data_IF_335048145282
#
_entry.id   IF_335048145282
#
_cell.length_a   1.000
_cell.length_b   1.000
_cell.length_c   1.000
_cell.angle_alpha   90.00
_cell.angle_beta   90.00
_cell.angle_gamma   90.00
#
_symmetry.space_group_name_H-M   'P 1'
#
loop_
_entity.id
_entity.type
_entity.pdbx_description
1 polymer ?
#
# COMPACT_ATOMS: atom_id res chain seq x y z
N UNK A 1 24.49 4.23 -3.53
CA UNK A 1 23.65 5.16 -2.53
C UNK A 1 22.23 4.53 -2.48
N UNK A 2 22.10 3.47 -1.56
CA UNK A 2 20.64 2.95 -1.88
C UNK A 2 19.50 3.95 -0.88
N UNK A 3 18.84 4.94 -1.92
CA UNK A 3 17.88 5.81 -1.35
C UNK A 3 16.75 4.76 -1.35
N UNK A 4 16.08 4.54 0.22
CA UNK A 4 14.91 4.38 0.43
C UNK A 4 14.20 5.75 0.19
N UNK A 5 12.79 5.29 -0.51
CA UNK A 5 11.90 6.71 -1.08
C UNK A 5 10.62 6.10 -0.29
N UNK A 6 10.28 7.38 0.84
CA UNK A 6 9.31 7.65 0.99
C UNK A 6 7.92 8.72 0.15
N UNK A 7 7.15 8.23 0.53
CA UNK A 7 5.99 9.05 0.17
C UNK A 7 4.30 8.91 1.06
N UNK A 8 4.31 10.01 1.23
CA UNK A 8 2.67 10.28 2.17
C UNK A 8 1.35 10.68 1.58
N UNK A 9 0.72 10.25 0.90
CA UNK A 9 -0.99 10.45 0.64
C UNK A 9 -2.10 10.38 1.62
N UNK A 10 -2.85 10.52 1.78
CA UNK A 10 -4.41 10.35 2.29
C UNK A 10 -5.48 9.71 1.92
N UNK A 11 -5.88 8.82 2.24
CA UNK A 11 -7.22 7.80 1.15
C UNK A 11 -8.54 8.27 2.85
N UNK A 12 -9.49 8.04 2.13
CA UNK A 12 -11.13 8.00 3.19
C UNK A 12 -11.09 6.67 3.62
N UNK A 13 -10.92 6.40 4.47
CA UNK A 13 -10.74 5.21 5.16
C UNK A 13 -12.09 4.50 4.98
N UNK A 14 -13.41 4.64 5.06
CA UNK A 14 -14.83 4.41 5.32
C UNK A 14 -15.02 3.90 4.11
N UNK A 15 -14.34 4.70 2.57
CA UNK A 15 -14.66 4.38 1.25
C UNK A 15 -12.86 4.19 0.55
N UNK A 16 -12.45 3.40 0.93
CA UNK A 16 -11.08 3.77 -0.08
C UNK A 16 -11.33 2.81 -1.25
N UNK A 17 -12.11 2.77 -1.77
CA UNK A 17 -12.12 2.06 -2.98
C UNK A 17 -11.62 0.63 -3.25
N UNK A 18 -11.86 0.39 -4.84
CA UNK A 18 -11.05 -0.84 -5.16
C UNK A 18 -9.23 -1.02 -4.71
N UNK A 19 -8.90 -2.32 -4.77
CA UNK A 19 -7.43 -2.61 -4.06
C UNK A 19 -6.96 -2.34 -6.38
N UNK A 20 -7.55 -2.46 -7.21
CA UNK A 20 -6.70 -2.08 -8.43
C UNK A 20 -6.45 -0.52 -8.30
N UNK A 21 -7.26 0.30 -7.95
CA UNK A 21 -7.49 1.91 -8.16
C UNK A 21 -6.47 2.33 -6.96
N UNK A 22 -5.90 1.56 -5.84
CA UNK A 22 -5.40 1.82 -4.81
C UNK A 22 -3.65 1.38 -5.36
N UNK A 23 -3.82 0.48 -6.18
CA UNK A 23 -2.26 -0.15 -6.88
C UNK A 23 -1.75 0.76 -7.68
N UNK A 24 -3.11 1.07 -8.64
CA UNK A 24 -2.39 2.25 -9.68
C UNK A 24 -2.29 3.43 -9.34
N UNK A 25 -2.78 3.98 -8.20
CA UNK A 25 -2.26 4.98 -7.19
C UNK A 25 -1.12 5.16 -7.12
N UNK A 26 -0.73 3.80 -6.52
CA UNK A 26 0.69 3.61 -5.64
C UNK A 26 2.02 3.51 -7.03
N UNK A 27 1.68 3.20 -8.13
CA UNK A 27 2.12 3.00 -9.22
C UNK A 27 2.46 4.36 -9.89
N UNK A 28 1.77 5.23 -10.06
CA UNK A 28 1.80 6.84 -10.74
C UNK A 28 2.51 7.61 -9.24
N UNK A 29 1.94 7.55 -7.81
CA UNK A 29 2.71 8.33 -7.06
C UNK A 29 4.60 8.17 -6.82
N UNK A 30 4.65 6.91 -6.98
CA UNK A 30 6.09 6.22 -7.37
C UNK A 30 6.78 6.67 -8.22
N UNK A 31 6.42 7.05 -9.69
CA UNK A 31 6.68 7.18 -11.09
C UNK A 31 7.50 5.73 -11.44
N UNK A 32 6.88 4.51 -11.35
CA UNK A 32 7.39 3.22 -11.62
C UNK A 32 5.78 2.24 -11.53
N UNK A 33 5.10 3.19 -13.01
CA UNK A 33 3.79 2.40 -13.92
C UNK A 33 4.30 1.50 -14.34
N UNK A 34 6.05 1.21 -15.33
CA UNK A 34 6.35 -0.18 -15.84
C UNK A 34 6.39 -1.36 -14.98
N UNK A 35 6.40 -1.38 -13.55
CA UNK A 35 7.07 -2.32 -12.51
C UNK A 35 6.03 -2.91 -12.04
N UNK A 36 6.01 -4.75 -12.17
CA UNK A 36 5.24 -5.31 -10.98
C UNK A 36 5.88 -5.35 -9.58
N UNK A 37 4.74 -4.99 -8.83
CA UNK A 37 5.34 -4.68 -7.20
C UNK A 37 4.44 -5.21 -6.39
N UNK A 38 4.69 -6.39 -5.29
CA UNK A 38 3.93 -6.42 -4.15
C UNK A 38 3.93 -5.14 -3.26
N UNK A 39 2.87 -4.76 -2.94
CA UNK A 39 2.02 -4.40 -1.84
C UNK A 39 2.18 -4.91 -0.63
N UNK A 40 2.75 -4.35 0.81
CA UNK A 40 2.44 -5.30 2.03
C UNK A 40 2.22 -3.65 3.34
N UNK A 41 1.46 -4.59 3.99
CA UNK A 41 1.39 -3.21 5.08
C UNK A 41 1.93 -4.16 6.59
N UNK A 42 2.40 -3.03 7.42
CA UNK A 42 2.51 -3.78 9.04
C UNK A 42 0.95 -3.50 9.57
N UNK A 43 0.32 -4.76 9.77
CA UNK A 43 -0.84 -4.46 10.86
C UNK A 43 -0.34 -4.35 12.19
N UNK A 44 -1.24 -4.57 13.36
CA UNK A 44 -1.31 -4.06 14.50
C UNK A 44 -0.42 -4.48 15.73
N UNK A 45 0.07 -5.74 15.45
CA UNK A 45 1.07 -6.62 15.69
C UNK A 45 2.54 -7.03 15.13
N UNK A 46 2.72 -5.98 13.97
CA UNK A 46 3.46 -5.73 13.65
C UNK A 46 4.21 -6.54 12.57
N UNK A 47 3.00 -7.60 12.05
CA UNK A 47 3.02 -8.38 11.02
C UNK A 47 3.14 -7.97 9.16
N UNK A 48 3.65 -8.45 8.57
CA UNK A 48 3.96 -7.73 7.43
C UNK A 48 2.92 -8.68 6.13
N UNK A 49 1.82 -8.05 6.06
CA UNK A 49 0.73 -8.77 5.62
C UNK A 49 0.45 -8.29 4.11
N UNK A 50 0.09 -8.83 3.06
CA UNK A 50 -0.11 -8.62 2.05
C UNK A 50 -1.45 -7.80 1.67
N UNK A 51 -1.22 -7.05 0.94
CA UNK A 51 -2.29 -6.01 -0.08
C UNK A 51 -2.29 -6.49 -0.97
N UNK A 52 -3.12 -7.32 -1.87
CA UNK A 52 -3.74 -8.15 -2.98
C UNK A 52 -4.90 -8.19 -3.65
N UNK A 53 -5.73 -8.10 -3.17
CA UNK A 53 -6.86 -8.43 -3.23
C UNK A 53 -8.07 -7.14 -1.96
N UNK A 54 -9.28 -7.11 -2.27
CA UNK A 54 -10.25 -5.99 -2.30
C UNK A 54 -10.36 -5.64 -0.65
N UNK A 55 -10.40 -6.86 -0.07
CA UNK A 55 -10.87 -7.67 1.50
C UNK A 55 -9.40 -7.43 2.31
N UNK A 56 -8.09 -7.70 1.49
CA UNK A 56 -6.60 -6.94 2.60
C UNK A 56 -6.50 -5.68 2.79
N UNK A 57 -7.34 -5.12 1.52
CA UNK A 57 -7.02 -3.71 1.38
C UNK A 57 -8.15 -3.20 2.22
N UNK A 58 -9.38 -3.92 2.52
CA UNK A 58 -9.99 -3.11 3.25
C UNK A 58 -9.58 -3.18 4.90
N UNK A 59 -9.25 -4.33 5.15
CA UNK A 59 -8.90 -4.75 6.35
C UNK A 59 -7.25 -3.59 6.62
N UNK A 60 -6.65 -3.60 5.74
CA UNK A 60 -5.63 -2.84 6.15
C UNK A 60 -5.78 -1.26 6.61
N UNK A 61 -6.87 -0.32 5.29
CA UNK A 61 -6.99 0.97 5.81
C UNK A 61 -8.32 1.25 7.05
N UNK A 62 -8.85 0.17 7.46
CA UNK A 62 -9.51 0.06 7.96
C UNK A 62 -8.81 0.04 9.88
N UNK A 63 -7.45 -0.91 10.12
CA UNK A 63 -7.13 -1.43 11.11
C UNK A 63 -6.16 0.02 11.06
N UNK A 64 -5.68 0.68 10.24
CA UNK A 64 -4.54 1.54 10.45
C UNK A 64 -4.86 2.57 11.79
N UNK A 65 -3.83 2.43 12.57
CA UNK A 65 -4.01 3.30 13.98
C UNK A 65 -2.39 3.78 13.93
N UNK A 66 -2.24 5.31 14.33
CA UNK A 66 -3.26 6.30 13.18
C UNK A 66 -2.75 6.47 11.83
N UNK A 67 -1.61 5.60 11.29
CA UNK A 67 -0.78 5.69 9.79
C UNK A 67 -0.83 4.52 9.43
N UNK A 68 -1.47 4.32 7.76
CA UNK A 68 -1.36 2.92 7.49
C UNK A 68 0.39 3.30 6.68
N UNK A 69 0.80 1.96 7.05
CA UNK A 69 2.18 1.93 6.82
C UNK A 69 2.43 0.54 5.54
N UNK A 70 2.94 1.24 4.32
CA UNK A 70 2.85 0.30 3.28
C UNK A 70 4.02 0.35 2.78
N UNK A 71 4.54 -1.26 2.28
CA UNK A 71 5.66 -1.35 1.47
C UNK A 71 5.70 -1.75 0.34
N UNK A 72 6.31 -1.08 -0.77
CA UNK A 72 6.74 -1.52 -1.58
C UNK A 72 7.90 -2.19 -2.24
N UNK A 73 7.57 -3.16 -3.06
CA UNK A 73 8.61 -4.22 -3.24
C UNK A 73 8.54 -4.57 -5.01
N UNK A 74 9.58 -3.89 -5.70
CA UNK A 74 9.65 -4.56 -7.03
C UNK A 74 9.63 -6.08 -6.96
N UNK A 75 8.69 -6.85 -7.64
CA UNK A 75 8.92 -8.08 -8.20
C UNK A 75 9.90 -8.23 -9.62
N UNK A 76 11.38 -9.24 -9.18
CA UNK A 76 12.10 -9.13 -9.79
C UNK A 76 12.66 -10.93 -9.78
#
# INVERSE_FOLDING_TARGET
QFGAEFRRFSLDRYKPGKFEDFYKLILHIHHIANLEVMIGYADVHGDLLPINNDDNFFKAVSSAHPLLRVFIQRQG
#
